data_IF_451797759721
#
_entry.id   IF_451797759721
#
_cell.length_a   1.000
_cell.length_b   1.000
_cell.length_c   1.000
_cell.angle_alpha   90.00
_cell.angle_beta   90.00
_cell.angle_gamma   90.00
#
_symmetry.space_group_name_H-M   'P 1'
#
loop_
_entity.id
_entity.type
_entity.pdbx_description
1 polymer ?
#
# COMPACT_ATOMS: atom_id res chain seq x y z
N UNK A 1 -9.62 30.93 -50.56
CA UNK A 1 -10.73 30.18 -49.86
C UNK A 1 -9.55 29.75 -49.28
N UNK A 2 -9.44 28.96 -47.86
CA UNK A 2 -8.29 28.39 -46.89
C UNK A 2 -9.36 27.71 -46.29
N UNK A 3 -10.00 26.22 -46.61
CA UNK A 3 -10.84 25.24 -45.79
C UNK A 3 -9.73 24.93 -44.36
N UNK A 4 -9.86 25.41 -43.62
CA UNK A 4 -8.89 24.15 -42.08
C UNK A 4 -10.66 23.25 -41.82
N UNK A 5 -9.69 21.78 -42.18
CA UNK A 5 -10.28 20.65 -42.05
C UNK A 5 -9.63 20.86 -40.37
N UNK A 6 -10.95 21.09 -39.47
CA UNK A 6 -10.69 20.30 -38.26
C UNK A 6 -11.00 18.91 -38.38
N UNK A 7 -9.73 17.91 -38.49
CA UNK A 7 -10.01 16.46 -38.57
C UNK A 7 -10.94 16.37 -37.27
N UNK A 8 -12.08 15.99 -37.09
CA UNK A 8 -12.94 15.43 -36.14
C UNK A 8 -12.11 14.13 -35.78
N UNK A 9 -11.62 13.95 -35.09
CA UNK A 9 -11.44 12.31 -34.29
C UNK A 9 -12.77 11.67 -33.85
N UNK A 10 -12.87 11.03 -34.38
CA UNK A 10 -14.37 10.47 -34.47
C UNK A 10 -13.76 9.48 -32.65
N UNK A 11 -14.82 10.00 -32.07
CA UNK A 11 -15.04 9.68 -30.51
C UNK A 11 -15.52 8.14 -30.30
N UNK A 12 -14.19 7.01 -30.02
CA UNK A 12 -14.35 5.58 -30.02
C UNK A 12 -14.95 5.50 -28.77
N UNK A 13 -16.69 5.41 -29.31
CA UNK A 13 -17.95 4.87 -28.22
C UNK A 13 -17.56 3.74 -27.77
N UNK A 14 -17.33 3.26 -26.54
CA UNK A 14 -17.44 1.80 -25.96
C UNK A 14 -18.51 1.65 -25.27
N UNK A 15 -19.44 0.22 -25.40
CA UNK A 15 -20.36 0.14 -24.73
C UNK A 15 -19.78 -1.29 -24.14
N UNK A 16 -20.48 -1.04 -22.74
CA UNK A 16 -19.69 -2.55 -22.04
C UNK A 16 -20.50 -1.99 -20.37
N UNK A 17 -20.93 -3.31 -19.76
CA UNK A 17 -21.81 -3.40 -18.58
C UNK A 17 -20.67 -2.80 -17.64
N UNK A 18 -19.44 -3.15 -17.30
CA UNK A 18 -18.72 -2.47 -16.26
C UNK A 18 -17.47 -1.71 -16.81
N UNK A 19 -17.60 -0.35 -16.21
CA UNK A 19 -16.29 -0.16 -16.08
C UNK A 19 -15.47 -0.21 -14.94
N UNK A 20 -13.99 -0.52 -14.88
CA UNK A 20 -13.25 -0.33 -13.84
C UNK A 20 -12.17 0.82 -13.89
N UNK A 21 -12.12 1.47 -12.93
CA UNK A 21 -11.48 2.95 -13.31
C UNK A 21 -10.05 3.05 -12.43
N UNK A 22 -8.94 2.61 -13.03
CA UNK A 22 -7.49 2.48 -12.96
C UNK A 22 -7.16 0.81 -12.74
N UNK A 23 -5.87 0.41 -13.21
CA UNK A 23 -5.00 -0.14 -13.59
C UNK A 23 -3.99 -0.85 -12.26
N UNK A 24 -4.38 -0.13 -11.43
CA UNK A 24 -3.76 -0.95 -10.03
C UNK A 24 -4.05 -2.02 -9.53
N UNK A 25 -3.54 -2.08 -8.18
CA UNK A 25 -3.67 -3.85 -7.79
C UNK A 25 -5.17 -4.26 -7.62
N UNK A 26 -6.08 -3.48 -6.83
CA UNK A 26 -7.52 -3.24 -6.62
C UNK A 26 -8.23 -3.16 -7.86
N UNK A 27 -8.12 -2.60 -8.76
CA UNK A 27 -8.43 -2.63 -10.12
C UNK A 27 -8.53 -3.96 -10.87
N UNK A 28 -7.22 -4.73 -10.74
CA UNK A 28 -6.88 -6.05 -11.83
C UNK A 28 -7.25 -6.93 -10.64
N UNK A 29 -7.42 -6.90 -9.56
CA UNK A 29 -8.46 -8.03 -8.71
C UNK A 29 -9.66 -8.22 -8.91
N UNK A 30 -10.11 -6.70 -8.74
CA UNK A 30 -11.91 -5.92 -9.16
C UNK A 30 -11.99 -6.96 -10.82
N UNK A 31 -11.25 -7.02 -11.73
CA UNK A 31 -11.94 -6.72 -12.94
C UNK A 31 -11.23 -8.08 -13.01
N UNK A 32 -10.42 -8.95 -12.23
CA UNK A 32 -10.38 -10.38 -12.31
C UNK A 32 -11.56 -11.03 -11.82
N UNK A 33 -12.06 -11.04 -10.31
CA UNK A 33 -13.33 -11.09 -9.67
C UNK A 33 -14.41 -10.92 -10.40
N UNK A 34 -15.07 -9.84 -11.63
CA UNK A 34 -16.06 -9.99 -12.18
C UNK A 34 -15.58 -10.83 -13.36
N UNK A 35 -14.57 -11.43 -14.41
CA UNK A 35 -14.04 -12.80 -15.16
C UNK A 35 -14.20 -13.79 -14.02
N UNK A 36 -14.17 -13.73 -13.27
CA UNK A 36 -14.38 -15.33 -12.47
C UNK A 36 -15.50 -15.43 -11.65
N UNK A 37 -16.42 -14.19 -12.09
CA UNK A 37 -17.93 -14.60 -11.90
C UNK A 37 -18.52 -14.68 -13.21
N UNK A 38 -18.23 -14.70 -14.39
CA UNK A 38 -19.02 -14.76 -15.40
C UNK A 38 -19.19 -13.48 -16.31
N UNK A 39 -18.95 -12.67 -15.37
CA UNK A 39 -18.96 -11.01 -15.81
C UNK A 39 -17.70 -10.54 -16.78
N UNK A 40 -17.98 -11.12 -18.12
CA UNK A 40 -16.70 -11.02 -19.08
C UNK A 40 -16.65 -9.24 -19.71
N UNK A 41 -18.23 -8.95 -19.39
CA UNK A 41 -18.00 -7.93 -20.47
C UNK A 41 -17.51 -6.40 -19.58
N UNK A 42 -16.73 -6.05 -19.37
CA UNK A 42 -16.23 -5.35 -18.65
C UNK A 42 -14.75 -4.32 -19.56
N UNK A 43 -14.48 -2.84 -19.32
CA UNK A 43 -13.45 -2.14 -19.56
C UNK A 43 -12.76 -2.15 -18.53
N UNK A 44 -11.60 -2.18 -18.05
CA UNK A 44 -10.87 -1.69 -17.72
C UNK A 44 -9.79 -0.49 -17.76
N UNK A 45 -10.06 0.86 -17.53
CA UNK A 45 -9.46 2.17 -17.84
C UNK A 45 -8.19 2.54 -16.93
N UNK A 46 -6.94 2.45 -17.73
CA UNK A 46 -5.63 3.06 -16.80
C UNK A 46 -5.13 4.56 -17.30
N UNK A 47 -4.41 5.52 -16.67
CA UNK A 47 -4.55 6.50 -16.67
C UNK A 47 -3.09 6.41 -17.43
N UNK A 48 -2.13 5.53 -17.17
CA UNK A 48 -0.60 4.91 -17.44
C UNK A 48 -0.41 4.14 -18.78
N UNK A 49 0.41 4.03 -19.11
CA UNK A 49 0.87 2.96 -19.89
C UNK A 49 1.24 1.23 -19.69
N UNK A 50 1.23 1.68 -18.33
CA UNK A 50 1.74 0.21 -17.60
C UNK A 50 0.74 -0.01 -16.63
N UNK A 51 0.38 -1.46 -16.18
CA UNK A 51 -0.48 -1.77 -15.10
C UNK A 51 0.52 -1.29 -13.91
N UNK A 52 -0.48 -1.43 -12.16
CA UNK A 52 0.31 -0.87 -10.70
C UNK A 52 -0.18 -0.80 -10.17
N UNK A 53 -0.23 0.87 -11.01
CA UNK A 53 -0.87 2.13 -10.04
C UNK A 53 0.45 2.35 -9.07
N UNK A 54 0.18 2.16 -7.66
CA UNK A 54 1.14 2.62 -6.70
C UNK A 54 2.13 1.31 -6.57
N UNK A 55 2.17 0.55 -7.26
CA UNK A 55 3.34 -0.47 -7.38
C UNK A 55 3.97 0.11 -8.63
N UNK A 56 5.07 0.90 -8.73
CA UNK A 56 5.35 1.44 -9.82
C UNK A 56 7.15 1.93 -9.36
N UNK A 57 7.95 1.21 -10.69
CA UNK A 57 9.25 1.23 -10.60
C UNK A 57 9.58 2.33 -11.87
N UNK A 58 11.58 2.85 -11.67
CA UNK A 58 11.92 3.29 -12.72
C UNK A 58 13.34 2.41 -12.64
N UNK A 59 14.03 3.23 -13.65
CA UNK A 59 15.18 2.60 -13.93
C UNK A 59 16.49 3.88 -12.91
N UNK A 60 17.26 3.74 -11.93
CA UNK A 60 18.16 4.33 -11.56
C UNK A 60 19.93 3.12 -11.44
N UNK A 61 20.46 4.22 -11.74
CA UNK A 61 22.09 3.66 -11.79
C UNK A 61 22.21 2.11 -12.33
N UNK A 62 21.79 1.75 -13.45
CA UNK A 62 21.57 0.82 -14.30
C UNK A 62 20.73 -0.52 -13.48
N UNK A 63 19.92 -0.22 -12.22
CA UNK A 63 18.86 -1.23 -11.51
C UNK A 63 17.63 -0.72 -11.78
N UNK A 64 16.78 -1.72 -11.35
CA UNK A 64 15.27 -1.08 -11.07
C UNK A 64 15.29 -0.91 -10.02
N UNK A 65 14.31 -0.04 -9.24
CA UNK A 65 14.33 0.43 -7.64
C UNK A 65 12.83 0.51 -8.04
N UNK A 66 12.18 0.59 -6.92
CA UNK A 66 11.06 0.85 -6.48
C UNK A 66 10.65 2.16 -6.62
N UNK A 67 9.71 3.11 -6.90
CA UNK A 67 9.06 4.45 -6.47
C UNK A 67 8.19 4.53 -4.99
N UNK A 68 7.35 3.44 -4.99
CA UNK A 68 6.61 3.59 -3.96
C UNK A 68 6.35 2.18 -3.28
N UNK A 69 5.35 1.45 -3.28
CA UNK A 69 5.20 0.34 -2.65
C UNK A 69 6.37 -1.01 -3.02
N UNK A 70 7.34 -1.25 -1.52
CA UNK A 70 8.42 -1.86 -1.86
C UNK A 70 8.41 -2.93 -0.93
N UNK A 71 7.73 -3.45 -0.18
CA UNK A 71 8.16 -4.33 1.13
C UNK A 71 6.74 -5.35 0.96
N UNK A 72 6.59 -6.71 0.89
CA UNK A 72 5.82 -7.21 1.13
C UNK A 72 5.14 -7.25 3.01
N UNK A 73 4.68 -6.73 3.87
CA UNK A 73 4.72 -6.61 5.14
C UNK A 73 3.71 -7.70 5.54
N UNK A 74 4.47 -8.58 6.68
CA UNK A 74 3.48 -10.13 6.85
C UNK A 74 3.15 -10.87 5.47
N UNK A 75 3.76 -11.82 6.17
CA UNK A 75 3.99 -13.18 5.09
C UNK A 75 3.12 -14.36 5.27
N UNK A 76 3.14 -15.32 6.71
CA UNK A 76 2.86 -16.11 6.84
C UNK A 76 2.03 -16.70 7.90
N UNK A 77 1.08 -16.42 8.80
CA UNK A 77 0.84 -16.99 10.15
C UNK A 77 0.97 -18.52 10.80
N UNK A 78 1.86 -18.77 11.11
CA UNK A 78 2.13 -20.00 11.33
C UNK A 78 1.12 -20.58 12.74
N UNK A 79 0.91 -20.07 13.52
CA UNK A 79 -0.43 -20.74 14.09
C UNK A 79 -1.66 -20.20 13.67
N UNK A 80 -1.93 -19.70 12.89
CA UNK A 80 -3.55 -19.77 12.39
C UNK A 80 -3.37 -20.83 10.72
N UNK A 81 -2.12 -20.74 10.09
CA UNK A 81 -1.88 -21.36 8.87
C UNK A 81 -2.52 -20.78 7.59
N UNK A 82 -3.07 -19.31 7.79
CA UNK A 82 -3.30 -18.12 6.52
C UNK A 82 -1.90 -17.58 6.29
N UNK A 83 -1.96 -17.37 5.25
CA UNK A 83 -1.28 -16.89 4.37
C UNK A 83 -1.73 -15.52 3.76
N UNK A 84 -0.81 -14.20 4.12
CA UNK A 84 -1.04 -13.00 3.32
C UNK A 84 -1.30 -13.29 1.54
N UNK A 85 -2.37 -12.69 1.06
CA UNK A 85 -2.57 -13.21 -0.17
C UNK A 85 -1.12 -12.18 -1.23
N UNK A 86 -0.82 -11.65 -0.65
CA UNK A 86 0.76 -10.78 -1.75
C UNK A 86 1.74 -11.27 -1.63
N UNK A 87 2.09 -12.39 -0.20
CA UNK A 87 2.71 -13.18 -0.25
C UNK A 87 2.78 -14.90 -1.15
N UNK A 88 1.16 -14.57 -1.37
CA UNK A 88 1.27 -16.40 -2.04
C UNK A 88 1.07 -15.82 -3.39
N UNK A 89 1.16 -14.36 -3.67
CA UNK A 89 1.70 -13.94 -5.62
C UNK A 89 2.84 -13.91 -5.22
N UNK A 90 3.85 -13.38 -4.72
CA UNK A 90 5.12 -13.39 -4.50
C UNK A 90 6.18 -14.67 -4.98
N UNK A 91 5.05 -15.38 -4.40
CA UNK A 91 6.10 -17.26 -4.25
C UNK A 91 4.92 -18.15 -5.93
N UNK A 92 4.08 -17.38 -6.46
CA UNK A 92 3.66 -17.70 -7.39
C UNK A 92 4.10 -17.26 -8.89
N UNK A 93 4.85 -16.01 -8.27
CA UNK A 93 5.33 -15.53 -9.95
C UNK A 93 6.86 -14.89 -9.83
N UNK A 94 7.34 -15.87 -8.43
CA UNK A 94 8.62 -16.07 -8.07
C UNK A 94 9.23 -14.91 -8.07
N UNK A 95 8.71 -14.05 -7.16
CA UNK A 95 9.11 -12.73 -7.08
C UNK A 95 10.43 -12.12 -6.09
N UNK A 96 11.47 -11.75 -6.36
CA UNK A 96 12.63 -11.71 -5.26
C UNK A 96 12.61 -11.00 -4.74
N UNK A 97 13.22 -10.99 -2.91
CA UNK A 97 12.89 -10.23 -2.19
C UNK A 97 13.68 -11.14 -1.33
N UNK A 98 14.42 -10.12 0.32
CA UNK A 98 15.23 -10.31 1.30
C UNK A 98 14.33 -9.53 2.27
N UNK A 99 14.63 -10.62 3.40
CA UNK A 99 14.55 -10.18 4.16
C UNK A 99 15.18 -9.06 5.02
N UNK A 100 13.94 -8.11 5.66
CA UNK A 100 14.68 -6.64 6.15
C UNK A 100 14.71 -7.38 7.99
N UNK A 101 16.27 -6.44 8.49
CA UNK A 101 16.53 -7.11 9.47
C UNK A 101 16.32 -5.25 10.49
N UNK A 102 15.00 -4.93 10.66
CA UNK A 102 14.71 -4.09 11.50
C UNK A 102 15.33 -3.93 13.13
N UNK A 103 15.89 -5.08 13.72
CA UNK A 103 16.08 -4.98 15.42
C UNK A 103 18.00 -4.74 14.85
N UNK A 104 18.70 -4.67 13.88
CA UNK A 104 20.01 -4.49 13.39
C UNK A 104 20.16 -3.03 13.65
N UNK A 105 20.27 -2.13 14.21
CA UNK A 105 20.05 -0.68 13.87
C UNK A 105 21.40 -0.25 14.24
N UNK A 106 21.55 0.65 13.67
CA UNK A 106 22.73 1.75 13.27
C UNK A 106 22.01 3.17 14.12
N UNK A 107 22.54 3.85 14.96
CA UNK A 107 22.09 5.31 15.47
C UNK A 107 23.08 6.36 14.82
N UNK A 108 22.30 7.48 14.66
CA UNK A 108 23.56 8.39 14.42
C UNK A 108 23.08 9.55 14.84
N UNK A 109 23.44 10.78 15.34
CA UNK A 109 23.42 12.34 15.58
C UNK A 109 24.13 12.88 14.79
N UNK A 110 24.03 14.45 14.92
CA UNK A 110 24.61 15.69 14.07
C UNK A 110 26.47 15.33 14.03
N UNK A 111 26.74 14.55 15.27
CA UNK A 111 28.06 14.82 15.18
C UNK A 111 28.85 13.18 14.87
N UNK A 112 27.81 12.14 14.56
CA UNK A 112 28.11 11.09 13.79
C UNK A 112 27.51 9.67 14.68
N UNK A 113 28.29 8.51 15.00
CA UNK A 113 27.79 7.33 15.32
C UNK A 113 27.57 7.79 17.01
N UNK A 114 26.53 7.53 17.54
CA UNK A 114 26.18 7.90 18.91
C UNK A 114 24.97 6.60 19.31
N UNK A 115 24.94 6.30 20.11
CA UNK A 115 24.36 4.70 20.28
C UNK A 115 23.23 5.23 21.79
N UNK A 116 21.62 5.31 20.75
CA UNK A 116 20.72 5.91 21.33
C UNK A 116 19.78 4.65 21.21
N UNK A 117 20.09 3.43 21.09
CA UNK A 117 19.23 2.59 20.93
C UNK A 117 18.40 1.62 22.36
N UNK A 118 18.40 2.56 23.42
CA UNK A 118 18.09 2.39 24.25
C UNK A 118 16.20 3.28 24.75
N UNK A 119 16.77 4.57 23.70
CA UNK A 119 15.64 5.39 23.46
C UNK A 119 14.90 4.61 22.60
N UNK A 120 15.03 4.00 21.46
CA UNK A 120 14.25 3.09 20.71
C UNK A 120 13.61 2.30 21.23
N UNK A 121 13.94 1.56 22.09
CA UNK A 121 13.37 0.29 22.69
C UNK A 121 12.59 0.52 23.71
N UNK A 122 12.76 1.45 24.39
CA UNK A 122 11.81 2.56 25.44
C UNK A 122 10.65 3.21 24.39
N UNK A 123 10.45 3.52 23.11
CA UNK A 123 9.43 3.76 22.59
C UNK A 123 8.51 2.53 22.01
N UNK A 124 9.57 1.72 21.38
CA UNK A 124 8.69 0.32 21.13
C UNK A 124 7.79 -0.20 22.14
N UNK A 125 8.59 0.01 23.72
CA UNK A 125 7.49 -0.77 24.72
C UNK A 125 6.03 0.51 24.78
N UNK A 126 6.36 2.13 24.58
CA UNK A 126 5.17 2.60 24.74
C UNK A 126 4.73 2.27 23.09
N UNK A 127 4.93 2.39 22.12
CA UNK A 127 4.20 1.95 21.19
C UNK A 127 3.11 0.36 21.29
N UNK A 128 3.66 -0.33 21.82
CA UNK A 128 2.90 -1.54 22.88
C UNK A 128 1.81 -1.70 23.08
N UNK A 129 1.94 -0.24 24.49
CA UNK A 129 0.91 0.21 25.40
C UNK A 129 0.07 1.02 24.47
N UNK A 130 0.24 1.75 23.92
CA UNK A 130 -0.65 2.37 23.02
C UNK A 130 -1.52 1.67 21.98
N UNK A 131 -1.11 0.39 21.60
CA UNK A 131 -1.52 -1.07 20.65
C UNK A 131 -2.74 -1.46 22.00
N UNK A 132 -2.25 -1.31 23.03
CA UNK A 132 -2.96 -2.22 23.73
C UNK A 132 -4.05 -1.46 24.46
N UNK A 133 -4.03 -0.04 24.80
CA UNK A 133 -5.17 0.80 25.09
C UNK A 133 -6.06 1.38 24.32
N UNK A 134 -5.92 0.91 22.76
CA UNK A 134 -6.86 1.00 21.41
C UNK A 134 -7.35 -0.01 21.41
N UNK A 135 -6.71 -1.17 21.68
CA UNK A 135 -7.41 -2.47 21.82
C UNK A 135 -9.19 -2.48 22.63
N UNK A 136 -8.24 -1.79 24.00
CA UNK A 136 -9.21 -1.50 25.37
C UNK A 136 -9.87 -0.87 25.37
N UNK A 137 -10.08 0.23 24.10
CA UNK A 137 -10.73 1.81 23.45
C UNK A 137 -11.93 0.87 22.46
N UNK A 138 -11.21 0.24 21.77
CA UNK A 138 -12.58 -0.66 20.88
C UNK A 138 -13.01 -1.38 21.18
N UNK A 139 -12.97 -2.21 22.15
CA UNK A 139 -13.62 -3.16 22.73
C UNK A 139 -14.72 -2.41 24.15
N UNK A 140 -14.41 -1.15 24.31
CA UNK A 140 -15.38 -0.56 25.02
C UNK A 140 -16.33 0.15 24.63
N UNK A 141 -15.93 0.32 23.39
CA UNK A 141 -16.58 1.59 22.59
C UNK A 141 -16.41 2.93 22.74
N UNK A 142 -15.26 3.22 23.46
CA UNK A 142 -14.89 4.90 23.88
C UNK A 142 -14.50 5.52 22.82
N UNK A 143 -14.49 6.83 23.26
CA UNK A 143 -13.91 7.78 21.69
C UNK A 143 -12.56 7.73 21.16
N UNK A 144 -12.28 7.95 20.30
CA UNK A 144 -11.07 8.08 19.62
C UNK A 144 -10.13 8.98 19.91
N UNK A 145 -8.87 8.76 19.57
CA UNK A 145 -7.68 10.17 20.12
C UNK A 145 -6.64 9.48 18.84
N UNK A 146 -5.99 11.19 19.08
CA UNK A 146 -4.27 11.04 18.06
C UNK A 146 -3.72 9.83 19.13
N UNK A 147 -3.03 9.52 18.11
CA UNK A 147 -1.71 8.50 18.35
C UNK A 147 -1.01 9.12 19.38
N UNK A 148 -0.86 10.63 19.21
CA UNK A 148 0.14 11.49 20.07
C UNK A 148 -0.34 11.54 21.58
N UNK A 149 -1.88 11.63 21.60
CA UNK A 149 -2.53 11.44 23.00
C UNK A 149 -2.51 10.07 23.35
N UNK A 150 -2.50 9.30 22.76
CA UNK A 150 -2.38 8.10 23.00
C UNK A 150 -1.16 7.72 24.01
N UNK A 151 0.34 8.02 22.93
CA UNK A 151 1.37 7.87 23.51
C UNK A 151 1.79 8.89 24.64
N UNK A 152 1.12 9.94 25.08
CA UNK A 152 1.14 11.01 26.14
C UNK A 152 0.50 10.16 27.44
N UNK A 153 -0.66 9.78 27.17
CA UNK A 153 -1.21 8.98 27.79
C UNK A 153 -0.28 7.46 28.61
N UNK A 154 0.61 7.09 27.64
CA UNK A 154 1.55 5.94 28.16
C UNK A 154 2.80 6.44 28.63
N UNK A 155 3.03 7.74 28.78
CA UNK A 155 3.94 8.48 29.43
C UNK A 155 5.28 8.76 28.56
N UNK A 156 4.90 9.18 27.03
CA UNK A 156 5.63 9.37 26.36
C UNK A 156 5.58 10.86 25.52
N UNK A 157 6.25 12.26 25.39
CA UNK A 157 6.61 12.89 24.99
C UNK A 157 7.84 13.26 24.65
N UNK A 158 8.23 13.08 23.57
CA UNK A 158 9.68 13.24 22.77
C UNK A 158 10.05 14.41 22.96
N UNK A 159 11.00 14.31 23.44
CA UNK A 159 11.73 16.24 24.01
C UNK A 159 13.02 16.20 22.99
N UNK A 160 13.60 15.52 23.08
CA UNK A 160 15.20 15.38 22.66
C UNK A 160 15.57 14.99 21.11
N UNK A 161 16.02 15.19 20.11
CA UNK A 161 16.39 15.39 19.14
C UNK A 161 16.09 13.18 18.61
N UNK A 162 17.06 12.26 19.56
CA UNK A 162 17.04 10.70 19.31
C UNK A 162 15.50 10.20 19.73
N UNK A 163 15.00 10.96 20.66
CA UNK A 163 13.00 10.32 20.95
C UNK A 163 12.44 10.87 19.81
N UNK A 164 12.52 12.06 18.95
CA UNK A 164 11.59 12.21 17.65
C UNK A 164 12.39 10.90 16.55
N UNK A 165 13.60 10.82 16.50
CA UNK A 165 14.30 10.03 15.68
C UNK A 165 13.58 8.73 15.93
N UNK A 166 13.24 8.18 17.52
CA UNK A 166 12.32 7.04 17.69
C UNK A 166 11.24 6.84 17.55
N UNK A 167 10.39 8.20 17.49
CA UNK A 167 9.00 8.24 17.24
C UNK A 167 8.86 8.04 15.75
N UNK A 168 9.72 8.73 14.70
CA UNK A 168 9.29 8.69 13.66
C UNK A 168 9.69 7.29 12.98
N UNK A 169 10.76 6.93 13.45
CA UNK A 169 10.93 5.18 12.49
C UNK A 169 10.12 4.25 13.22
N UNK A 170 9.67 4.60 14.36
CA UNK A 170 8.80 3.20 14.77
C UNK A 170 7.05 4.13 13.84
N UNK A 171 6.48 5.17 14.09
CA UNK A 171 5.61 5.37 13.81
C UNK A 171 5.42 5.93 11.88
N UNK A 172 6.18 7.25 11.92
CA UNK A 172 5.73 7.83 10.57
C UNK A 172 6.48 7.15 9.22
N UNK A 173 7.45 6.80 9.91
CA UNK A 173 8.20 5.54 8.66
C UNK A 173 7.09 4.31 7.95
N UNK A 174 6.61 4.06 8.92
CA UNK A 174 5.36 2.74 8.58
C UNK A 174 3.92 3.83 7.96
N UNK A 175 3.52 4.99 8.74
CA UNK A 175 1.96 5.70 8.21
C UNK A 175 2.36 7.09 7.39
N UNK A 176 3.51 7.28 6.97
CA UNK A 176 3.75 8.54 6.18
C UNK A 176 3.20 9.77 6.82
N UNK A 177 2.55 9.85 8.46
CA UNK A 177 2.46 11.04 8.90
C UNK A 177 2.66 11.04 10.49
N UNK A 178 2.48 12.09 11.02
CA UNK A 178 3.09 12.00 12.54
C UNK A 178 1.92 11.27 13.01
N UNK A 179 2.10 10.85 14.54
CA UNK A 179 0.92 10.51 15.53
C UNK A 179 -0.13 11.50 15.89
N UNK A 180 0.38 12.89 15.69
CA UNK A 180 -0.67 13.73 16.21
C UNK A 180 -2.06 14.23 14.93
N UNK A 181 -1.38 13.55 13.92
CA UNK A 181 -2.63 13.43 12.61
C UNK A 181 -3.10 12.16 12.23
N UNK A 182 -2.89 11.04 13.22
CA UNK A 182 -3.02 10.08 12.96
C UNK A 182 -4.13 9.14 14.26
N UNK A 183 -5.24 8.88 13.84
CA UNK A 183 -6.00 7.74 14.72
C UNK A 183 -5.83 6.78 15.37
N UNK A 184 -5.68 6.84 16.90
CA UNK A 184 -5.01 5.71 17.53
C UNK A 184 -5.52 4.51 17.78
N UNK A 185 -6.93 4.75 17.06
CA UNK A 185 -7.35 3.15 16.94
C UNK A 185 -6.98 2.64 15.54
N UNK A 186 -7.33 3.34 14.87
CA UNK A 186 -7.15 2.90 12.91
C UNK A 186 -5.74 2.44 12.89
N UNK A 187 -4.57 2.96 13.37
CA UNK A 187 -3.33 3.00 13.29
C UNK A 187 -2.83 1.64 14.18
N UNK A 188 -3.87 1.30 14.90
CA UNK A 188 -3.39 0.30 15.71
C UNK A 188 -4.36 -1.44 15.30
N UNK A 189 -5.41 -0.57 14.33
CA UNK A 189 -6.16 -1.65 13.50
C UNK A 189 -5.48 -2.45 12.54
N UNK A 190 -4.53 -1.29 11.74
CA UNK A 190 -4.06 -1.52 10.73
C UNK A 190 -2.49 -2.05 10.91
N UNK A 191 -2.03 -1.94 11.88
CA UNK A 191 -0.98 -2.66 12.84
C UNK A 191 -1.31 -4.12 12.82
N UNK A 192 -2.63 -4.78 13.50
CA UNK A 192 -3.01 -6.12 13.82
C UNK A 192 -3.21 -6.63 12.51
N UNK A 193 -4.12 -6.12 11.30
CA UNK A 193 -4.47 -6.68 9.94
C UNK A 193 -3.26 -7.20 9.75
N UNK A 194 -2.15 -6.24 9.72
CA UNK A 194 -0.96 -6.47 8.97
C UNK A 194 0.39 -7.72 9.81
N UNK A 195 0.42 -7.11 11.01
CA UNK A 195 1.62 -8.21 11.74
C UNK A 195 1.13 -9.14 12.78
N UNK A 196 -0.04 -8.64 13.17
CA UNK A 196 -0.87 -9.87 14.16
C UNK A 196 -1.77 -11.01 13.41
N UNK A 197 -2.32 -10.28 12.22
CA UNK A 197 -3.31 -11.57 11.08
C UNK A 197 -1.85 -12.52 10.36
N UNK A 198 -0.90 -11.81 10.15
CA UNK A 198 0.27 -12.49 9.19
C UNK A 198 1.04 -12.54 10.01
N UNK A 199 2.51 -12.05 10.29
CA UNK A 199 3.37 -11.44 10.96
C UNK A 199 4.32 -10.71 11.02
N UNK A 200 5.41 -10.83 12.09
CA UNK A 200 6.72 -9.16 11.86
C UNK A 200 7.50 -9.95 10.52
N UNK A 201 7.39 -10.31 9.27
CA UNK A 201 8.20 -10.47 8.48
C UNK A 201 7.86 -9.17 7.40
N UNK A 202 9.13 -8.45 6.99
CA UNK A 202 8.86 -7.77 5.84
C UNK A 202 10.08 -7.71 5.36
N UNK A 203 9.43 -8.42 4.20
CA UNK A 203 10.82 -9.03 2.82
C UNK A 203 10.55 -7.47 1.73
N UNK A 204 11.68 -7.19 1.76
CA UNK A 204 12.30 -5.63 0.50
C UNK A 204 12.06 -6.81 -1.32
N UNK A 205 11.49 -5.77 -1.69
CA UNK A 205 11.74 -6.53 -3.04
C UNK A 205 12.50 -5.89 -3.77
N UNK A 206 13.54 -6.55 -4.75
CA UNK A 206 15.04 -6.69 -5.25
C UNK A 206 14.80 -7.40 -6.63
N UNK A 207 14.01 -7.30 -7.10
CA UNK A 207 13.35 -8.21 -8.34
C UNK A 207 13.48 -6.96 -9.56
N UNK A 208 14.44 -7.43 -10.66
CA UNK A 208 14.38 -6.47 -11.45
C UNK A 208 13.45 -6.60 -12.39
N UNK A 209 12.69 -7.39 -12.48
CA UNK A 209 10.95 -7.08 -13.32
C UNK A 209 10.23 -6.06 -12.68
N UNK A 210 10.73 -5.45 -11.61
CA UNK A 210 9.71 -4.21 -10.45
C UNK A 210 8.46 -5.16 -9.94
N UNK A 211 8.31 -4.76 -8.61
CA UNK A 211 6.84 -5.01 -7.90
C UNK A 211 5.57 -5.42 -8.80
N UNK A 212 5.63 -4.27 -10.13
CA UNK A 212 4.22 -4.14 -10.34
C UNK A 212 3.80 -5.13 -10.73
N UNK A 213 5.04 -6.72 -11.56
CA UNK A 213 4.50 -7.98 -12.04
C UNK A 213 3.78 -8.64 -11.46
N UNK A 214 3.46 -8.28 -10.13
CA UNK A 214 2.59 -9.50 -9.57
C UNK A 214 0.90 -8.75 -10.20
N UNK A 215 1.06 -7.37 -10.32
CA UNK A 215 -0.22 -6.83 -11.31
C UNK A 215 -0.77 -7.07 -12.81
N UNK A 216 0.39 -6.82 -13.03
CA UNK A 216 0.67 -7.52 -14.16
C UNK A 216 0.62 -8.76 -14.94
N UNK A 217 1.11 -9.76 -13.84
CA UNK A 217 0.78 -11.25 -14.43
C UNK A 217 -0.39 -11.92 -14.01
N UNK A 218 -1.40 -10.81 -13.01
CA UNK A 218 -2.37 -11.18 -12.60
C UNK A 218 -3.61 -10.78 -13.66
N UNK A 219 -3.19 -9.53 -14.14
CA UNK A 219 -3.98 -8.84 -15.45
C UNK A 219 -4.09 -10.15 -16.79
N UNK A 220 -3.14 -10.98 -16.91
CA UNK A 220 -2.80 -11.82 -18.02
C UNK A 220 -3.75 -12.86 -17.70
N UNK A 221 -4.18 -13.42 -16.57
CA UNK A 221 -4.84 -13.98 -16.34
C UNK A 221 -6.37 -14.35 -16.90
N UNK A 222 -6.65 -13.18 -17.26
CA UNK A 222 -8.15 -12.66 -17.47
C UNK A 222 -8.42 -11.51 -18.33
N UNK A 223 -7.41 -10.94 -18.86
CA UNK A 223 -7.38 -10.10 -19.83
C UNK A 223 -7.10 -10.51 -21.25
N UNK A 224 -8.23 -10.46 -22.03
CA UNK A 224 -7.69 -9.80 -23.39
C UNK A 224 -6.96 -8.68 -23.77
N UNK A 225 -6.12 -8.48 -25.13
CA UNK A 225 -5.60 -7.13 -24.99
C UNK A 225 -6.43 -5.90 -25.48
N UNK A 226 -7.81 -6.47 -26.22
CA UNK A 226 -9.11 -5.35 -25.62
C UNK A 226 -9.65 -5.03 -24.55
N UNK A 227 -9.37 -5.34 -23.56
CA UNK A 227 -10.37 -5.07 -22.54
C UNK A 227 -9.83 -4.26 -21.44
N UNK A 228 -9.05 -3.86 -21.95
CA UNK A 228 -7.82 -2.75 -21.14
C UNK A 228 -7.44 -1.42 -21.68
N UNK A 229 -7.81 -0.27 -21.34
CA UNK A 229 -7.61 1.03 -22.03
C UNK A 229 -6.36 1.84 -21.75
N UNK A 230 -5.07 1.57 -21.37
CA UNK A 230 -4.26 2.60 -21.19
C UNK A 230 -4.33 4.00 -21.55
N UNK A 231 -3.32 4.61 -21.10
CA UNK A 231 -3.21 6.36 -21.60
C UNK A 231 -4.18 6.97 -21.52
N UNK A 232 -5.36 6.55 -20.71
CA UNK A 232 -6.67 7.06 -20.54
C UNK A 232 -7.46 7.33 -19.84
N UNK A 233 -7.35 8.73 -19.46
CA UNK A 233 -7.54 9.62 -18.24
C UNK A 233 -9.13 10.01 -18.39
N UNK A 234 -9.89 9.42 -17.37
CA UNK A 234 -11.37 9.30 -17.59
C UNK A 234 -11.68 11.13 -16.76
N UNK A 235 -12.14 11.86 -17.61
CA UNK A 235 -12.34 13.46 -17.09
C UNK A 235 -13.52 13.47 -16.77
N UNK A 236 -14.79 12.46 -16.46
CA UNK A 236 -16.29 12.46 -16.23
C UNK A 236 -16.69 11.21 -15.73
N UNK A 237 -17.91 11.10 -15.22
CA UNK A 237 -18.48 10.34 -14.86
C UNK A 237 -19.97 10.40 -14.78
N UNK A 238 -21.02 9.85 -15.00
CA UNK A 238 -22.44 10.30 -14.35
C UNK A 238 -23.04 8.97 -14.46
N UNK A 239 -23.56 9.08 -13.54
CA UNK A 239 -24.68 7.91 -13.31
C UNK A 239 -26.29 8.63 -13.24
N UNK A 240 -26.82 8.23 -14.93
CA UNK A 240 -27.81 8.18 -15.19
C UNK A 240 -28.91 7.27 -14.56
N UNK A 241 -29.84 7.74 -13.78
CA UNK A 241 -31.18 6.74 -13.60
C UNK A 241 -32.22 6.73 -14.41
N UNK A 242 -32.44 5.95 -15.32
CA UNK A 242 -33.83 6.11 -15.65
C UNK A 242 -34.77 5.83 -14.53
N UNK A 243 -35.72 7.14 -14.34
CA UNK A 243 -36.96 7.45 -14.05
C UNK A 243 -37.45 6.05 -14.32
N UNK A 244 -38.05 4.80 -13.72
CA UNK A 244 -38.95 3.73 -13.85
C UNK A 244 -40.57 4.40 -13.92
#
# INVERSE_FOLDING_TARGET
>A
MLMLFVSQHDAKTIKTKVVVLGGGMAGVIAARALYENGVKDFVLVEAESDLGGRMKHTKFAGYTVELEANWIQGTMNTATYKENPIWTLTKKYNLLNVASNLDDLSTYDQNGYTDYRDVQKRYDDIFTKVLADAGTRLKRTLVDLSFDEGQCLAGWKAQTPQEKVAELFTFDFEYADTPAASSMIEATVNYNETYIQWNEDDLFCIDQQGFNILVRNEAKTFSTNDNIMYNSIVKKSAIVTNQL
#
